data_IF_121228322881
#
_entry.id   IF_121228322881
#
_cell.length_a   1.000
_cell.length_b   1.000
_cell.length_c   1.000
_cell.angle_alpha   90.00
_cell.angle_beta   90.00
_cell.angle_gamma   90.00
#
_symmetry.space_group_name_H-M   'P 1'
#
loop_
_entity.id
_entity.type
_entity.pdbx_description
1 polymer ?
#
# COMPACT_ATOMS: atom_id res chain seq x y z
N UNK A 1 -78.76 19.90 -29.92
CA UNK A 1 -78.49 18.87 -28.80
C UNK A 1 -77.44 18.91 -28.02
N UNK A 2 -78.05 19.16 -26.55
CA UNK A 2 -76.88 18.57 -25.21
C UNK A 2 -76.50 20.61 -25.24
N UNK A 3 -77.23 20.69 -24.00
CA UNK A 3 -76.97 22.19 -22.96
C UNK A 3 -76.12 21.67 -22.16
N UNK A 4 -74.53 22.22 -21.71
CA UNK A 4 -73.31 21.93 -20.76
C UNK A 4 -74.02 23.05 -19.92
N UNK A 5 -74.32 22.75 -18.78
CA UNK A 5 -75.00 23.22 -17.82
C UNK A 5 -73.77 24.59 -17.30
N UNK A 6 -73.51 25.61 -16.59
CA UNK A 6 -72.45 25.91 -16.17
C UNK A 6 -72.95 25.94 -14.27
N UNK A 7 -71.83 24.71 -13.75
CA UNK A 7 -72.23 24.75 -12.47
C UNK A 7 -71.32 25.84 -11.63
N UNK A 8 -71.78 26.69 -11.37
CA UNK A 8 -70.55 27.96 -10.40
C UNK A 8 -70.84 27.21 -8.98
N UNK A 9 -69.89 27.44 -8.50
CA UNK A 9 -69.78 27.59 -6.91
C UNK A 9 -69.11 26.49 -5.95
N UNK A 10 -68.79 27.02 -4.72
CA UNK A 10 -67.14 27.15 -4.28
C UNK A 10 -66.68 26.65 -3.32
N UNK A 11 -65.08 26.09 -3.47
CA UNK A 11 -64.65 26.28 -1.94
C UNK A 11 -62.83 25.61 -2.14
N UNK A 12 -62.14 26.48 -1.48
CA UNK A 12 -60.82 25.48 -0.86
C UNK A 12 -60.11 24.73 -1.90
N UNK A 13 -58.59 25.17 -1.89
CA UNK A 13 -57.45 24.47 -1.73
C UNK A 13 -56.61 25.07 -2.74
N UNK A 14 -55.96 25.58 -2.38
CA UNK A 14 -54.77 26.38 -2.86
C UNK A 14 -53.49 25.12 -2.71
N UNK A 15 -53.57 24.42 -4.27
CA UNK A 15 -52.93 23.12 -3.96
C UNK A 15 -51.17 24.15 -4.05
N UNK A 16 -50.46 24.34 -3.60
CA UNK A 16 -49.05 25.14 -3.34
C UNK A 16 -48.68 23.62 -3.71
N UNK A 17 -48.32 23.35 -5.00
CA UNK A 17 -47.12 22.51 -5.86
C UNK A 17 -45.56 22.99 -5.19
N UNK A 18 -45.54 22.16 -4.17
CA UNK A 18 -44.05 21.85 -3.29
C UNK A 18 -43.67 21.43 -4.62
N UNK A 19 -42.23 22.42 -4.96
CA UNK A 19 -41.25 22.04 -6.03
C UNK A 19 -40.63 20.94 -5.42
N UNK A 20 -40.31 19.89 -5.84
CA UNK A 20 -39.41 18.44 -5.50
C UNK A 20 -38.24 19.57 -5.19
N UNK A 21 -37.37 19.66 -4.51
CA UNK A 21 -35.97 19.71 -4.46
C UNK A 21 -35.06 19.02 -5.57
N UNK A 22 -34.94 19.53 -6.75
CA UNK A 22 -34.21 19.49 -7.57
C UNK A 22 -32.33 19.26 -7.43
N UNK A 23 -32.07 17.97 -6.53
CA UNK A 23 -30.85 17.61 -6.36
C UNK A 23 -30.09 18.16 -7.31
N UNK A 24 -29.62 18.85 -6.94
CA UNK A 24 -28.08 19.42 -8.22
C UNK A 24 -27.20 17.64 -7.93
N UNK A 25 -27.36 16.89 -8.96
CA UNK A 25 -26.36 16.09 -9.52
C UNK A 25 -25.21 16.79 -9.58
N UNK A 26 -24.07 16.68 -8.85
CA UNK A 26 -22.87 17.08 -8.58
C UNK A 26 -22.18 16.37 -9.84
N UNK A 27 -22.43 16.18 -10.95
CA UNK A 27 -21.17 15.77 -12.12
C UNK A 27 -20.28 16.22 -11.72
N UNK A 28 -19.26 14.92 -11.21
CA UNK A 28 -18.17 14.96 -11.11
C UNK A 28 -17.29 14.48 -12.50
N UNK A 29 -17.49 16.51 -12.83
CA UNK A 29 -16.12 16.47 -13.80
C UNK A 29 -14.85 16.01 -13.97
N UNK A 30 -14.69 14.45 -13.78
CA UNK A 30 -13.22 13.91 -13.81
C UNK A 30 -11.88 14.93 -14.80
N UNK A 31 -11.74 16.04 -14.17
CA UNK A 31 -10.49 16.98 -14.66
C UNK A 31 -8.87 15.67 -14.49
N UNK A 32 -8.62 15.25 -15.07
CA UNK A 32 -7.52 14.72 -15.24
C UNK A 32 -6.59 15.25 -14.81
N UNK A 33 -5.90 15.19 -14.04
CA UNK A 33 -4.73 15.87 -12.88
C UNK A 33 -3.14 15.40 -13.96
N UNK A 34 -2.86 16.48 -14.00
CA UNK A 34 -1.45 16.83 -15.08
C UNK A 34 -0.35 15.84 -13.98
N UNK A 35 0.19 14.97 -15.24
CA UNK A 35 0.97 14.47 -14.71
C UNK A 35 2.08 14.72 -14.82
N UNK A 36 2.77 15.21 -13.69
CA UNK A 36 4.25 15.43 -13.18
C UNK A 36 5.30 14.00 -13.92
N UNK A 37 6.02 13.87 -14.92
CA UNK A 37 6.46 13.02 -15.25
C UNK A 37 7.86 13.08 -14.32
N UNK A 38 8.75 14.19 -13.84
CA UNK A 38 9.78 14.20 -13.13
C UNK A 38 9.71 14.02 -11.71
N UNK A 39 8.52 13.74 -11.10
CA UNK A 39 8.16 13.66 -9.85
C UNK A 39 7.94 12.06 -9.67
N UNK A 40 7.16 11.53 -10.73
CA UNK A 40 7.02 10.07 -10.91
C UNK A 40 8.02 9.76 -10.70
N UNK A 41 9.36 9.96 -12.08
CA UNK A 41 10.39 9.36 -12.27
C UNK A 41 11.16 8.90 -10.96
N UNK A 42 11.38 10.44 -10.32
CA UNK A 42 12.32 10.54 -8.89
C UNK A 42 11.57 9.35 -8.11
N UNK A 43 10.35 9.44 -7.55
CA UNK A 43 9.55 8.33 -6.65
C UNK A 43 9.32 7.22 -7.54
N UNK A 44 9.90 6.37 -8.29
CA UNK A 44 10.01 5.02 -8.58
C UNK A 44 11.35 4.95 -8.35
N UNK A 45 12.50 5.35 -8.96
CA UNK A 45 13.92 5.12 -9.11
C UNK A 45 13.93 5.10 -7.21
N UNK A 46 13.31 5.86 -6.31
CA UNK A 46 13.86 5.44 -4.96
C UNK A 46 12.86 4.54 -4.26
N UNK A 47 11.53 3.97 -5.05
CA UNK A 47 10.91 2.77 -4.36
C UNK A 47 12.20 1.63 -5.09
N UNK A 48 12.46 1.71 -5.83
CA UNK A 48 13.71 0.28 -6.67
C UNK A 48 14.87 0.56 -5.96
N UNK A 49 15.58 1.75 -5.32
CA UNK A 49 16.77 1.71 -4.66
C UNK A 49 16.52 0.79 -3.33
N UNK A 50 15.45 1.27 -3.04
CA UNK A 50 14.94 0.90 -1.31
C UNK A 50 14.70 -0.60 -1.54
N UNK A 51 13.71 -1.32 -3.00
CA UNK A 51 13.93 -2.58 -2.83
C UNK A 51 15.04 -3.31 -3.01
N UNK A 52 16.16 -2.66 -3.98
CA UNK A 52 17.70 -3.17 -3.91
C UNK A 52 18.12 -3.75 -2.37
N UNK A 53 18.17 -2.43 -2.09
CA UNK A 53 18.79 -2.36 -0.25
C UNK A 53 18.12 -3.48 0.32
N UNK A 54 17.10 -3.57 0.49
CA UNK A 54 16.10 -4.97 1.19
C UNK A 54 16.27 -6.10 0.61
N UNK A 55 16.54 -6.69 -0.66
CA UNK A 55 17.33 -7.95 -1.55
C UNK A 55 18.46 -8.00 -1.03
N UNK A 56 19.76 -7.05 -1.04
CA UNK A 56 21.32 -7.07 -0.63
C UNK A 56 20.86 -7.52 0.76
N UNK A 57 20.32 -6.51 1.82
CA UNK A 57 20.35 -7.02 3.17
C UNK A 57 19.78 -8.81 3.33
N UNK A 58 18.68 -8.79 2.50
CA UNK A 58 18.21 -10.44 3.31
C UNK A 58 18.89 -11.14 2.75
N UNK A 59 19.96 -11.06 1.22
CA UNK A 59 21.38 -12.50 1.55
C UNK A 59 21.68 -12.37 2.25
N UNK A 60 22.46 -11.41 2.86
CA UNK A 60 23.54 -10.71 4.06
C UNK A 60 22.72 -11.32 5.31
N UNK A 61 21.51 -11.56 5.76
CA UNK A 61 21.06 -11.69 6.87
C UNK A 61 20.76 -13.08 6.75
N UNK A 62 20.10 -13.40 5.38
CA UNK A 62 19.70 -14.78 5.33
C UNK A 62 21.02 -15.77 5.54
N UNK A 63 21.99 -15.58 5.03
CA UNK A 63 23.57 -16.22 5.00
C UNK A 63 24.32 -16.37 6.35
N UNK A 64 23.74 -14.93 7.38
CA UNK A 64 24.51 -14.65 8.81
C UNK A 64 23.05 -15.51 9.79
N UNK A 65 22.06 -15.82 9.14
CA UNK A 65 20.79 -16.37 10.02
C UNK A 65 21.30 -18.27 9.81
N UNK A 66 22.00 -18.58 8.73
CA UNK A 66 22.53 -19.37 8.09
C UNK A 66 23.39 -20.31 9.34
N UNK A 67 25.09 -19.48 9.20
CA UNK A 67 25.76 -19.14 9.92
C UNK A 67 25.44 -19.45 11.45
N UNK A 68 24.61 -19.21 12.20
CA UNK A 68 24.09 -18.92 13.63
C UNK A 68 23.30 -20.41 14.05
N UNK A 69 22.26 -20.62 13.13
CA UNK A 69 21.78 -22.24 13.12
C UNK A 69 22.66 -22.70 13.75
N UNK A 70 23.49 -23.16 12.28
CA UNK A 70 24.88 -24.34 12.56
C UNK A 70 25.69 -24.43 13.56
N UNK A 71 25.95 -23.24 14.21
CA UNK A 71 26.72 -22.68 15.58
C UNK A 71 26.57 -23.13 16.52
N UNK A 72 24.68 -22.64 16.40
CA UNK A 72 24.03 -22.95 17.90
C UNK A 72 23.30 -24.16 17.93
N UNK A 73 23.34 -24.89 16.91
CA UNK A 73 22.37 -25.87 16.84
C UNK A 73 20.42 -25.24 17.33
N UNK A 74 20.55 -23.92 16.63
CA UNK A 74 19.34 -23.54 17.20
C UNK A 74 18.68 -22.79 15.85
N UNK A 75 17.25 -22.72 15.33
CA UNK A 75 16.93 -21.65 14.63
C UNK A 75 16.22 -20.55 15.24
N UNK A 76 16.51 -20.23 16.05
CA UNK A 76 15.35 -19.46 16.89
C UNK A 76 16.58 -18.15 16.96
N UNK A 77 18.02 -18.34 17.04
CA UNK A 77 19.03 -17.32 16.95
C UNK A 77 19.02 -17.22 15.44
N UNK A 78 18.77 -17.33 14.88
CA UNK A 78 18.43 -17.09 13.03
C UNK A 78 17.49 -16.22 13.26
N UNK A 79 16.22 -16.37 13.94
CA UNK A 79 15.00 -15.46 13.74
C UNK A 79 14.85 -14.36 14.67
N UNK A 80 15.73 -14.55 15.50
CA UNK A 80 16.26 -13.44 16.13
C UNK A 80 16.61 -12.09 15.72
N UNK A 81 17.89 -12.43 14.65
CA UNK A 81 18.29 -11.41 13.81
C UNK A 81 18.33 -11.04 12.64
N UNK A 82 16.58 -11.58 12.23
CA UNK A 82 16.06 -11.69 11.41
C UNK A 82 15.07 -10.16 11.64
N UNK A 83 14.21 -10.69 12.64
CA UNK A 83 13.83 -9.41 13.48
C UNK A 83 14.10 -8.24 13.75
N UNK A 84 15.43 -8.64 14.56
CA UNK A 84 16.52 -7.34 15.06
C UNK A 84 16.81 -6.30 13.95
N UNK A 85 17.09 -6.56 12.79
CA UNK A 85 17.56 -6.36 11.65
C UNK A 85 16.00 -5.55 11.03
N UNK A 86 15.40 -6.33 10.65
CA UNK A 86 13.98 -5.97 10.04
C UNK A 86 13.44 -4.49 11.08
N UNK A 87 13.58 -4.82 12.56
CA UNK A 87 13.08 -3.66 13.40
C UNK A 87 14.17 -2.14 13.29
N UNK A 88 15.25 -2.64 12.70
CA UNK A 88 16.18 -1.52 12.88
C UNK A 88 16.09 -0.65 11.36
N UNK A 89 15.56 -1.64 10.19
CA UNK A 89 15.36 -1.24 8.87
C UNK A 89 15.19 0.26 8.60
N UNK A 90 13.85 0.71 9.12
CA UNK A 90 13.47 2.29 9.05
C UNK A 90 14.34 2.99 9.52
N UNK A 91 15.66 3.11 10.45
CA UNK A 91 16.48 3.51 11.31
C UNK A 91 17.40 3.94 9.99
N UNK A 92 17.89 2.38 9.44
CA UNK A 92 18.74 2.14 8.32
C UNK A 92 18.85 3.22 7.61
N UNK A 93 17.33 2.93 6.92
CA UNK A 93 17.13 3.78 5.72
C UNK A 93 17.31 5.24 5.63
N UNK A 94 16.59 5.87 6.77
CA UNK A 94 16.79 7.55 7.45
C UNK A 94 18.51 7.23 7.44
N UNK A 95 18.98 6.88 8.29
CA UNK A 95 20.78 6.97 8.20
C UNK A 95 21.18 7.04 6.47
N UNK A 96 20.91 6.30 5.61
CA UNK A 96 21.68 7.00 4.31
C UNK A 96 20.70 7.87 3.61
N UNK A 97 20.00 8.39 4.02
CA UNK A 97 19.44 9.55 3.70
C UNK A 97 18.33 9.08 2.78
N UNK A 98 17.42 8.59 3.25
CA UNK A 98 16.16 8.05 2.39
C UNK A 98 14.87 8.50 3.34
N UNK A 99 14.06 9.36 2.66
CA UNK A 99 12.81 9.72 3.48
C UNK A 99 11.88 8.74 3.22
N UNK A 100 11.48 7.75 4.33
CA UNK A 100 10.86 6.59 4.49
C UNK A 100 8.97 7.06 4.14
N UNK A 101 8.71 8.60 4.81
CA UNK A 101 7.32 9.01 4.72
C UNK A 101 7.21 9.28 3.66
N UNK A 102 8.15 9.39 1.84
CA UNK A 102 7.47 9.32 0.80
C UNK A 102 7.13 7.96 -0.14
N UNK A 103 7.48 7.14 0.96
CA UNK A 103 7.15 5.25 0.31
C UNK A 103 5.59 5.29 0.81
N UNK A 104 5.25 5.01 -0.04
CA UNK A 104 3.87 3.88 0.13
C UNK A 104 3.89 2.93 1.03
N UNK A 105 3.45 2.93 2.15
CA UNK A 105 3.38 1.67 3.18
C UNK A 105 2.76 0.60 2.62
N UNK A 106 1.87 0.62 1.77
CA UNK A 106 2.40 -0.76 1.25
C UNK A 106 3.01 -1.28 0.23
N UNK A 107 4.01 -0.51 -0.24
CA UNK A 107 5.50 -0.92 -1.22
C UNK A 107 6.22 -0.92 -0.11
N UNK A 108 6.37 -0.45 1.04
CA UNK A 108 7.21 -0.75 2.20
C UNK A 108 7.10 -1.95 3.41
N UNK A 109 5.71 -2.68 2.99
CA UNK A 109 5.78 -3.50 3.71
C UNK A 109 5.61 -4.92 2.74
N UNK A 110 5.26 -4.75 1.43
CA UNK A 110 5.66 -5.40 0.03
C UNK A 110 7.42 -6.27 0.35
N UNK A 111 8.30 -4.88 0.45
CA UNK A 111 9.76 -5.48 0.70
C UNK A 111 9.86 -5.87 1.67
N UNK A 112 9.46 -5.79 3.14
CA UNK A 112 9.34 -6.88 3.96
C UNK A 112 9.28 -8.20 3.75
N UNK A 113 8.47 -7.96 3.50
CA UNK A 113 7.73 -9.80 3.10
C UNK A 113 8.21 -10.33 1.94
N UNK A 114 8.71 -9.72 0.99
CA UNK A 114 9.72 -10.16 -0.07
C UNK A 114 10.62 -10.68 0.39
N UNK A 115 11.59 -9.63 1.67
CA UNK A 115 12.79 -10.10 2.02
C UNK A 115 12.79 -11.42 3.09
N UNK A 116 11.67 -11.88 3.87
CA UNK A 116 11.50 -12.54 4.71
C UNK A 116 11.80 -14.13 3.60
N UNK A 117 11.10 -14.05 2.47
CA UNK A 117 11.13 -15.06 1.01
C UNK A 117 12.60 -15.00 0.80
N UNK A 118 13.19 -14.15 0.81
CA UNK A 118 14.66 -14.37 -0.08
C UNK A 118 15.32 -14.59 1.26
N UNK A 119 15.45 -14.56 2.22
CA UNK A 119 16.26 -14.84 3.74
C UNK A 119 16.05 -16.11 4.04
N UNK A 120 14.39 -17.02 3.73
CA UNK A 120 14.16 -18.59 3.76
C UNK A 120 14.59 -18.73 3.01
N UNK A 121 14.75 -18.38 1.51
CA UNK A 121 15.89 -19.52 0.79
C UNK A 121 16.86 -19.45 0.93
N UNK A 122 17.40 -18.25 1.28
CA UNK A 122 19.17 -18.31 1.50
C UNK A 122 19.71 -19.17 2.57
N UNK A 123 18.85 -19.03 3.27
CA UNK A 123 19.01 -19.97 4.67
C UNK A 123 18.88 -21.58 4.96
N UNK A 124 17.55 -21.43 4.04
CA UNK A 124 17.34 -22.76 3.68
C UNK A 124 17.68 -23.59 2.83
N UNK A 125 18.79 -23.17 1.58
CA UNK A 125 20.04 -23.47 0.76
C UNK A 125 21.11 -23.86 1.56
N UNK A 126 21.19 -23.53 3.07
CA UNK A 126 22.83 -23.46 3.90
C UNK A 126 21.74 -24.89 5.00
N UNK A 127 20.53 -25.25 5.47
CA UNK A 127 20.82 -26.24 6.02
C UNK A 127 20.47 -27.38 5.38
N UNK A 128 19.84 -27.52 4.17
CA UNK A 128 19.22 -28.82 3.46
C UNK A 128 20.50 -29.09 2.65
N UNK A 129 20.67 -30.55 2.78
CA UNK A 129 21.76 -31.13 1.76
C UNK A 129 20.82 -31.25 0.54
N UNK A 130 21.54 -31.43 -0.61
CA UNK A 130 22.85 -31.31 -1.29
C UNK A 130 23.41 -30.12 -1.97
N UNK A 131 22.72 -29.00 -0.96
CA UNK A 131 23.60 -27.47 -1.28
C UNK A 131 24.52 -27.32 -0.20
N UNK A 132 24.83 -28.12 0.76
CA UNK A 132 25.99 -28.14 1.39
C UNK A 132 26.53 -29.53 2.25
#
# INVERSE_FOLDING_TARGET
>A
MAKKVRVSSPHSGNVVKKGVPQQKEETYEFVPTEFDERTYIKKEITGTKVTLIFALTSLIVGFAAGCLHTLTDSAIWGVVVVVVVFAGMTQFLKLIGIDTTKIKAGSMLGNYITSIFLILCVWTLMINPPFI
#
